data_IF_705976095127
#
_entry.id   IF_705976095127
#
_cell.length_a   1.000
_cell.length_b   1.000
_cell.length_c   1.000
_cell.angle_alpha   90.00
_cell.angle_beta   90.00
_cell.angle_gamma   90.00
#
_symmetry.space_group_name_H-M   'P 1'
#
loop_
_entity.id
_entity.type
_entity.pdbx_description
1 polymer ?
#
# COMPACT_ATOMS: atom_id res chain seq x y z
N UNK A 1 -28.74 4.84 18.08
CA UNK A 1 -27.20 4.13 17.47
C UNK A 1 -27.53 2.72 16.81
N UNK A 2 -27.58 2.56 16.07
CA UNK A 2 -27.81 1.27 14.94
C UNK A 2 -26.33 0.38 14.72
N UNK A 3 -26.07 -0.65 15.11
CA UNK A 3 -24.72 -1.74 15.03
C UNK A 3 -24.83 -2.42 13.37
N UNK A 4 -24.00 -1.83 12.10
CA UNK A 4 -24.06 -2.85 11.21
C UNK A 4 -22.96 -3.90 10.96
N UNK A 5 -23.21 -4.79 10.94
CA UNK A 5 -22.16 -5.95 10.93
C UNK A 5 -22.59 -6.40 9.45
N UNK A 6 -21.71 -5.88 8.44
CA UNK A 6 -21.37 -6.09 7.25
C UNK A 6 -20.80 -7.66 6.95
N UNK A 7 -20.82 -8.23 6.21
CA UNK A 7 -19.84 -9.56 5.74
C UNK A 7 -19.52 -9.43 4.61
N UNK A 8 -18.57 -9.27 3.76
CA UNK A 8 -17.83 -8.69 2.72
C UNK A 8 -17.60 -9.86 1.63
N UNK A 9 -18.40 -10.48 0.44
CA UNK A 9 -18.13 -11.96 0.25
C UNK A 9 -16.75 -11.55 -1.26
N UNK A 10 -15.88 -12.47 -0.91
CA UNK A 10 -15.04 -11.98 -2.30
C UNK A 10 -13.69 -12.76 -1.81
N UNK A 11 -12.46 -12.17 -2.81
CA UNK A 11 -11.06 -13.51 -2.65
C UNK A 11 -10.58 -13.20 -1.47
N UNK A 12 -10.21 -14.53 -0.58
CA UNK A 12 -9.38 -14.04 0.81
C UNK A 12 -8.00 -13.76 0.81
N UNK A 13 -7.26 -12.63 0.68
CA UNK A 13 -5.91 -12.68 0.85
C UNK A 13 -4.84 -13.73 1.69
N UNK A 14 -4.42 -14.36 1.67
CA UNK A 14 -3.61 -15.59 2.54
C UNK A 14 -2.36 -14.57 3.12
N UNK A 15 -1.37 -13.67 2.39
CA UNK A 15 -0.62 -13.27 2.31
C UNK A 15 -0.77 -11.86 1.71
N UNK A 16 -0.66 -10.25 2.28
CA UNK A 16 -1.36 -9.16 1.95
C UNK A 16 0.13 -8.72 1.73
N UNK A 17 1.34 -8.64 2.40
CA UNK A 17 2.19 -8.26 2.02
C UNK A 17 2.81 -8.58 0.40
N UNK A 18 2.87 -10.09 0.32
CA UNK A 18 3.31 -10.78 -1.39
C UNK A 18 1.99 -10.03 -1.96
N UNK A 19 1.11 -10.18 -1.72
CA UNK A 19 -0.18 -9.58 -2.56
C UNK A 19 0.22 -8.17 -2.90
N UNK A 20 0.36 -7.45 -2.56
CA UNK A 20 1.09 -5.54 -2.60
C UNK A 20 2.47 -5.90 -3.19
N UNK A 21 3.33 -6.65 -3.11
CA UNK A 21 4.55 -6.77 -3.68
C UNK A 21 4.18 -7.05 -5.47
N UNK A 22 2.86 -8.41 -5.72
CA UNK A 22 2.92 -8.94 -6.68
C UNK A 22 2.22 -7.44 -7.43
N UNK A 23 1.13 -6.96 -6.87
CA UNK A 23 0.15 -5.89 -7.24
C UNK A 23 0.80 -4.53 -7.86
N UNK A 24 1.92 -4.51 -6.83
CA UNK A 24 2.73 -3.00 -7.49
C UNK A 24 4.08 -3.36 -8.46
N UNK A 25 4.64 -4.86 -8.77
CA UNK A 25 5.23 -5.33 -9.86
C UNK A 25 4.34 -4.97 -10.69
N UNK A 26 3.48 -5.50 -10.88
CA UNK A 26 2.14 -5.00 -12.21
C UNK A 26 2.38 -3.91 -12.66
N UNK A 27 2.61 -2.61 -12.23
CA UNK A 27 2.27 -1.49 -12.35
C UNK A 27 3.80 -0.69 -13.35
N UNK A 28 4.79 -1.69 -13.07
CA UNK A 28 6.30 -1.20 -13.69
C UNK A 28 6.48 0.46 -13.37
N UNK A 29 6.54 0.55 -12.14
CA UNK A 29 6.62 2.02 -11.50
C UNK A 29 8.12 2.84 -11.78
N UNK A 30 9.23 1.72 -12.51
CA UNK A 30 10.37 2.26 -12.56
C UNK A 30 10.50 2.98 -14.11
N UNK A 31 9.24 3.08 -14.57
CA UNK A 31 9.10 3.66 -15.90
C UNK A 31 8.38 5.07 -15.96
N UNK A 32 7.86 5.19 -14.49
CA UNK A 32 7.45 6.61 -13.81
C UNK A 32 8.26 7.36 -12.90
N UNK A 33 8.91 6.36 -11.75
CA UNK A 33 9.24 6.81 -10.78
C UNK A 33 11.00 6.70 -10.80
N UNK A 34 11.63 7.60 -10.91
CA UNK A 34 13.22 7.75 -11.16
C UNK A 34 13.70 6.92 -9.65
N UNK A 35 15.15 6.63 -9.57
CA UNK A 35 15.65 6.24 -8.18
C UNK A 35 15.96 7.67 -7.70
N UNK A 36 15.69 7.44 -6.17
CA UNK A 36 16.04 8.51 -5.47
C UNK A 36 14.61 9.58 -5.24
N UNK A 37 13.91 9.80 -5.91
CA UNK A 37 12.61 10.52 -6.41
C UNK A 37 12.15 10.59 -5.31
N UNK A 38 11.29 11.53 -4.23
CA UNK A 38 10.48 11.64 -2.90
C UNK A 38 9.10 11.20 -3.67
N UNK A 39 8.36 10.37 -3.28
CA UNK A 39 7.04 10.18 -3.58
C UNK A 39 6.01 10.35 -2.64
N UNK A 40 5.12 10.85 -3.03
CA UNK A 40 3.93 10.78 -1.83
C UNK A 40 3.12 9.17 -1.81
N UNK A 41 2.83 8.80 -0.61
CA UNK A 41 2.63 7.36 -0.57
C UNK A 41 1.15 8.11 0.64
N UNK A 42 -0.49 7.98 -0.40
CA UNK A 42 -1.02 8.12 0.48
C UNK A 42 -1.73 6.92 1.02
N UNK A 43 -1.96 7.08 2.47
CA UNK A 43 -2.80 6.10 2.99
C UNK A 43 -4.10 5.89 4.46
N UNK A 44 -5.16 5.78 3.90
CA UNK A 44 -6.47 6.19 4.66
C UNK A 44 -7.77 6.39 3.62
N UNK A 45 -8.64 5.93 4.07
CA UNK A 45 -9.88 5.53 3.68
C UNK A 45 -10.75 4.78 4.52
N UNK A 46 -12.23 5.39 4.88
CA UNK A 46 -12.57 4.96 6.00
C UNK A 46 -13.10 3.61 5.50
N UNK A 47 -12.60 2.31 6.29
CA UNK A 47 -13.22 1.53 5.80
C UNK A 47 -12.29 0.24 5.47
N UNK A 48 -11.15 0.96 5.38
CA UNK A 48 -9.83 -0.08 4.59
C UNK A 48 -9.35 -0.90 5.18
N UNK A 49 -9.65 -2.59 5.45
CA UNK A 49 -9.18 -3.79 6.16
C UNK A 49 -8.08 -3.15 5.79
N UNK A 50 -7.00 -4.07 7.57
CA UNK A 50 -5.73 -4.40 7.20
C UNK A 50 -4.48 -3.38 6.57
N UNK A 51 -4.80 -2.23 7.10
CA UNK A 51 -4.07 -1.00 6.12
C UNK A 51 -2.97 -0.46 6.67
N UNK A 52 -2.54 -1.42 8.26
CA UNK A 52 -1.37 -1.24 8.95
C UNK A 52 -0.44 -2.04 8.32
N UNK A 53 -0.86 -3.30 7.59
CA UNK A 53 0.13 -4.49 6.81
C UNK A 53 0.03 -3.96 5.62
N UNK A 54 -0.82 -3.25 4.56
CA UNK A 54 -1.25 -2.77 3.09
C UNK A 54 0.09 -1.68 3.26
N UNK A 55 0.28 -0.66 4.17
CA UNK A 55 0.81 0.87 4.09
C UNK A 55 2.40 0.59 4.05
N UNK A 56 2.96 -0.25 5.11
CA UNK A 56 4.50 -0.64 5.27
C UNK A 56 5.16 -1.39 3.99
N UNK A 57 4.18 -2.57 3.32
CA UNK A 57 4.27 -3.30 2.41
C UNK A 57 4.60 -2.26 1.20
N UNK A 58 3.85 -1.17 0.79
CA UNK A 58 4.17 -0.55 -0.19
C UNK A 58 5.39 0.40 0.41
N UNK A 59 5.28 1.12 1.32
CA UNK A 59 6.69 1.98 1.76
C UNK A 59 7.89 1.27 1.12
N UNK A 60 7.85 0.27 1.66
CA UNK A 60 8.85 -0.94 1.70
C UNK A 60 9.66 -1.32 0.18
N UNK A 61 7.96 -1.64 -0.61
CA UNK A 61 8.23 -2.05 -2.07
C UNK A 61 9.20 -0.74 -2.78
N UNK A 62 8.34 0.09 -2.25
CA UNK A 62 8.74 2.08 -3.06
C UNK A 62 10.31 1.95 -3.01
N UNK A 63 10.89 1.91 -1.46
CA UNK A 63 12.05 2.08 -1.32
C UNK A 63 13.32 1.11 -1.44
N UNK A 64 12.57 0.13 -2.27
CA UNK A 64 13.61 -0.95 -2.85
C UNK A 64 13.81 -0.63 -4.35
N UNK A 65 13.00 -0.02 -5.08
CA UNK A 65 13.30 1.14 -6.36
C UNK A 65 13.80 2.16 -6.08
N UNK A 66 14.94 2.49 -4.71
CA UNK A 66 15.45 3.59 -5.04
C UNK A 66 14.89 4.79 -4.36
N UNK A 67 13.72 4.70 -4.29
CA UNK A 67 12.90 5.83 -3.83
C UNK A 67 13.46 6.58 -2.30
N UNK A 68 13.44 7.31 -2.27
CA UNK A 68 13.71 8.35 -0.70
C UNK A 68 12.23 8.39 0.58
N UNK A 69 12.34 7.87 1.09
CA UNK A 69 11.52 7.32 2.29
C UNK A 69 11.35 8.92 2.74
N UNK A 70 10.39 9.96 2.47
CA UNK A 70 9.98 11.39 3.45
C UNK A 70 9.06 11.30 4.59
N UNK A 71 9.24 11.24 5.64
CA UNK A 71 8.15 11.24 6.63
C UNK A 71 7.51 12.35 6.36
N UNK A 72 5.98 12.21 6.11
CA UNK A 72 5.08 13.66 6.33
C UNK A 72 5.18 14.83 7.58
N UNK A 73 5.45 16.04 7.36
CA UNK A 73 5.44 16.47 8.82
C UNK A 73 4.02 17.14 9.64
N UNK A 74 3.62 15.84 9.46
CA UNK A 74 2.05 15.62 10.46
C UNK A 74 1.75 14.54 11.07
#
# INVERSE_FOLDING_TARGET
MFRLKQRLEGPTLGDIPATVRESLGSLRLQVRVKPRETVAITSGSRGIANIDRITPAVVAKSAANGTEKVRAPW
#
